data_IF_581502761567
#
_entry.id   IF_581502761567
#
_cell.length_a   1.000
_cell.length_b   1.000
_cell.length_c   1.000
_cell.angle_alpha   90.00
_cell.angle_beta   90.00
_cell.angle_gamma   90.00
#
_symmetry.space_group_name_H-M   'P 1'
#
loop_
_entity.id
_entity.type
_entity.pdbx_description
1 polymer ?
#
# COMPACT_ATOMS: atom_id res chain seq x y z
N UNK A 1 16.56 22.53 54.54
CA UNK A 1 15.98 22.93 53.23
C UNK A 1 16.33 22.92 51.67
N UNK A 2 15.74 22.09 50.85
CA UNK A 2 16.40 21.74 49.92
C UNK A 2 16.59 23.02 48.55
N UNK A 3 17.70 22.48 47.46
CA UNK A 3 17.39 22.41 46.27
C UNK A 3 18.64 21.40 45.43
N UNK A 4 17.55 20.49 44.34
CA UNK A 4 18.60 19.80 43.79
C UNK A 4 18.64 20.44 42.41
N UNK A 5 19.57 19.62 41.97
CA UNK A 5 20.20 20.53 40.00
C UNK A 5 19.17 20.28 39.01
N UNK A 6 19.51 20.98 37.78
CA UNK A 6 19.28 20.26 36.21
C UNK A 6 20.15 21.55 35.69
N UNK A 7 20.72 21.26 34.55
CA UNK A 7 21.54 22.35 33.48
C UNK A 7 19.98 22.14 32.41
N UNK A 8 19.62 23.04 31.86
CA UNK A 8 18.38 22.61 31.14
C UNK A 8 18.35 21.78 29.46
N UNK A 9 17.87 21.03 29.42
CA UNK A 9 17.85 20.18 28.19
C UNK A 9 17.14 21.33 27.16
N UNK A 10 18.85 21.18 26.11
CA UNK A 10 18.38 22.76 24.92
C UNK A 10 16.75 21.77 23.88
N UNK A 11 16.55 22.76 23.66
CA UNK A 11 15.19 22.62 22.95
C UNK A 11 15.70 22.25 20.88
N UNK A 12 15.10 20.88 20.90
CA UNK A 12 14.97 20.78 19.34
C UNK A 12 14.90 21.57 18.15
N UNK A 13 15.90 22.67 18.28
CA UNK A 13 15.90 23.65 17.16
C UNK A 13 17.22 23.88 16.57
N UNK A 14 17.82 23.03 16.43
CA UNK A 14 19.06 23.37 15.88
C UNK A 14 19.69 21.75 15.03
N UNK A 15 18.89 20.89 15.03
CA UNK A 15 19.07 19.66 14.65
C UNK A 15 18.37 19.06 13.54
N UNK A 16 17.94 19.73 11.98
CA UNK A 16 16.74 19.46 10.89
C UNK A 16 16.11 18.22 11.04
N UNK A 17 15.12 18.14 11.50
CA UNK A 17 13.94 16.76 12.06
C UNK A 17 12.42 17.28 11.54
N UNK A 18 11.70 16.29 11.31
CA UNK A 18 10.37 16.58 11.10
C UNK A 18 9.74 15.98 11.86
N UNK A 19 8.76 16.76 12.66
CA UNK A 19 7.28 16.17 13.58
C UNK A 19 6.36 16.20 12.63
N UNK A 20 5.50 15.16 12.12
CA UNK A 20 4.19 14.70 11.99
C UNK A 20 3.81 14.02 12.89
N UNK A 21 2.50 15.07 13.19
CA UNK A 21 1.00 14.59 14.29
C UNK A 21 0.01 14.51 13.11
N UNK A 22 -0.67 13.11 13.61
CA UNK A 22 -1.85 12.55 12.62
C UNK A 22 -2.82 12.35 13.80
N UNK A 23 -3.99 13.00 13.53
CA UNK A 23 -5.28 12.57 13.94
C UNK A 23 -5.51 11.36 13.04
N UNK A 24 -6.64 10.20 14.42
CA UNK A 24 -6.64 8.73 14.12
C UNK A 24 -8.07 9.38 14.36
N UNK A 25 -8.75 9.21 12.72
CA UNK A 25 -10.31 9.52 12.54
C UNK A 25 -11.28 8.38 13.20
N UNK A 26 -12.02 8.97 14.13
CA UNK A 26 -12.76 7.90 14.88
C UNK A 26 -14.34 7.44 13.93
N UNK A 27 -14.59 7.89 12.78
CA UNK A 27 -15.45 7.83 11.74
C UNK A 27 -15.48 6.78 11.17
N UNK A 28 -14.76 6.15 10.80
CA UNK A 28 -14.27 5.14 9.84
C UNK A 28 -14.76 3.70 10.48
N UNK A 29 -15.04 3.67 11.30
CA UNK A 29 -15.73 2.49 12.39
C UNK A 29 -16.48 1.59 11.81
N UNK A 30 -15.87 0.68 11.52
CA UNK A 30 -16.59 -0.84 11.03
C UNK A 30 -17.52 -1.51 12.43
N UNK A 31 -17.36 -1.29 13.22
CA UNK A 31 -17.76 -1.65 14.87
C UNK A 31 -17.70 -0.52 15.90
N UNK A 32 -19.10 -0.38 16.74
CA UNK A 32 -19.15 0.64 17.80
C UNK A 32 -18.26 0.31 18.68
N UNK A 33 -16.89 0.19 18.87
CA UNK A 33 -16.17 0.42 20.11
C UNK A 33 -15.06 1.56 19.71
N UNK A 34 -15.12 2.81 21.09
CA UNK A 34 -14.01 3.41 21.09
C UNK A 34 -12.75 2.48 20.70
N UNK A 35 -11.49 3.04 19.82
CA UNK A 35 -10.43 2.77 19.83
C UNK A 35 -9.85 2.24 21.43
N UNK A 36 -9.50 1.14 21.52
CA UNK A 36 -9.07 0.90 22.85
C UNK A 36 -7.37 0.88 22.51
N UNK A 37 -6.88 0.84 23.92
CA UNK A 37 -5.45 0.98 24.01
C UNK A 37 -4.28 -0.07 23.07
N UNK A 38 -5.73 -1.63 22.74
CA UNK A 38 -4.77 -2.18 22.38
C UNK A 38 -4.92 -2.15 20.78
N UNK A 39 -5.89 -1.48 19.97
CA UNK A 39 -6.07 -0.98 19.09
C UNK A 39 -4.82 -0.02 18.38
N UNK A 40 -4.93 1.31 19.28
CA UNK A 40 -3.38 2.12 19.31
C UNK A 40 -2.64 1.66 19.14
N UNK A 41 -1.96 0.75 20.08
CA UNK A 41 -0.77 -0.09 20.08
C UNK A 41 -0.45 -1.12 18.76
N UNK A 42 -1.30 -1.57 18.58
CA UNK A 42 -1.43 -1.99 16.88
C UNK A 42 -1.50 -0.68 15.92
N UNK A 43 -1.60 0.11 16.08
CA UNK A 43 -1.68 1.58 14.93
C UNK A 43 -0.05 1.57 14.90
N UNK A 44 0.12 1.81 15.99
CA UNK A 44 1.38 2.37 16.52
C UNK A 44 2.58 1.22 15.89
N UNK A 45 2.42 0.32 16.27
CA UNK A 45 3.30 -0.65 16.05
C UNK A 45 3.67 -1.08 14.07
N UNK A 46 2.07 -1.18 13.45
CA UNK A 46 1.57 -0.64 12.23
C UNK A 46 2.94 0.37 11.65
N UNK A 47 2.35 1.53 12.04
CA UNK A 47 3.16 2.89 11.74
C UNK A 47 4.91 2.61 11.73
N UNK A 48 5.13 2.16 13.07
CA UNK A 48 6.22 2.02 13.34
C UNK A 48 7.27 1.18 11.87
N UNK A 49 6.37 0.16 11.82
CA UNK A 49 7.59 -1.13 10.92
C UNK A 49 7.27 -0.67 9.44
N UNK A 50 6.28 0.44 8.66
CA UNK A 50 6.54 0.86 8.23
C UNK A 50 7.46 2.41 7.59
N UNK A 51 7.55 3.28 8.53
CA UNK A 51 8.53 4.27 8.67
C UNK A 51 9.71 3.67 8.35
N UNK A 52 9.96 2.58 9.33
CA UNK A 52 11.46 2.07 9.55
C UNK A 52 11.65 0.70 9.47
N UNK A 53 11.53 0.13 8.17
CA UNK A 53 11.40 -1.26 7.73
C UNK A 53 12.56 -2.05 8.08
N UNK A 54 13.45 -1.65 8.76
CA UNK A 54 15.04 -2.09 9.11
C UNK A 54 14.81 -2.11 10.12
N UNK A 55 15.12 -1.04 11.26
CA UNK A 55 15.14 -0.68 12.40
C UNK A 55 16.69 0.21 12.60
N UNK A 56 16.95 0.67 11.26
CA UNK A 56 18.04 1.20 10.72
C UNK A 56 18.09 2.55 10.65
N UNK A 57 16.88 3.68 11.06
CA UNK A 57 16.49 4.90 11.15
C UNK A 57 16.29 5.34 13.05
N UNK A 58 16.78 6.64 13.38
CA UNK A 58 16.23 6.92 14.92
C UNK A 58 14.44 7.08 14.89
N UNK A 59 13.86 6.51 13.76
CA UNK A 59 12.62 7.51 13.88
C UNK A 59 11.59 6.91 15.13
N UNK A 60 11.07 7.76 15.18
CA UNK A 60 10.13 7.16 17.11
C UNK A 60 8.60 7.45 16.51
N UNK A 61 7.76 6.50 16.82
CA UNK A 61 6.53 6.71 16.81
C UNK A 61 5.79 6.32 18.35
N UNK A 62 5.20 7.92 18.32
CA UNK A 62 4.71 7.93 19.95
C UNK A 62 3.01 7.86 20.06
N UNK A 63 2.14 7.49 21.02
CA UNK A 63 0.92 8.06 20.91
C UNK A 63 1.09 9.53 21.72
N UNK A 64 -0.07 10.64 21.35
CA UNK A 64 -0.40 11.79 21.88
C UNK A 64 -1.79 11.42 21.89
N UNK A 65 -2.19 11.77 23.46
CA UNK A 65 -3.24 11.70 23.77
C UNK A 65 -4.19 10.48 23.63
N UNK A 66 -5.39 10.60 23.37
CA UNK A 66 -6.27 9.99 22.94
C UNK A 66 -6.26 9.43 21.39
N UNK A 67 -6.02 10.22 21.09
CA UNK A 67 -6.26 10.08 19.03
C UNK A 67 -5.46 10.71 18.29
N UNK A 68 -4.34 10.97 18.95
CA UNK A 68 -2.78 11.00 17.63
C UNK A 68 -1.83 10.41 18.06
N UNK A 69 -1.21 10.47 16.67
CA UNK A 69 0.15 9.21 16.66
C UNK A 69 1.15 10.87 16.01
N UNK A 70 1.99 10.85 17.15
CA UNK A 70 3.54 11.36 16.99
C UNK A 70 4.72 10.88 16.35
N UNK A 71 4.99 11.30 14.78
CA UNK A 71 6.07 10.45 14.56
C UNK A 71 7.02 11.54 14.36
N UNK A 72 8.15 11.48 14.83
CA UNK A 72 9.75 12.01 15.00
C UNK A 72 10.76 11.43 14.01
N UNK A 73 11.03 12.04 13.20
CA UNK A 73 11.92 11.98 11.84
C UNK A 73 13.48 12.71 12.20
N UNK A 74 14.22 12.37 12.74
CA UNK A 74 15.46 13.09 12.93
C UNK A 74 16.30 13.16 11.96
N UNK A 75 17.16 13.96 11.56
CA UNK A 75 18.21 14.62 10.29
C UNK A 75 17.56 14.36 8.66
N UNK A 76 16.52 15.11 8.52
CA UNK A 76 15.85 14.23 7.15
C UNK A 76 15.58 15.87 6.49
N UNK A 77 15.94 15.77 5.43
CA UNK A 77 15.60 17.29 4.06
C UNK A 77 14.51 16.75 3.67
N UNK A 78 14.08 18.06 3.16
CA UNK A 78 12.74 18.14 2.69
C UNK A 78 12.26 16.80 1.72
N UNK A 79 12.99 16.50 0.74
CA UNK A 79 12.62 15.81 -0.25
C UNK A 79 12.46 14.56 0.56
N UNK A 80 13.40 14.15 1.31
CA UNK A 80 13.49 12.87 2.34
C UNK A 80 11.96 12.92 3.39
N UNK A 81 11.66 14.00 3.84
CA UNK A 81 10.74 14.18 4.52
C UNK A 81 8.72 13.67 3.68
N UNK A 82 8.95 14.54 2.90
CA UNK A 82 8.00 13.79 1.76
C UNK A 82 7.66 13.22 1.07
N UNK A 83 9.07 12.00 1.28
CA UNK A 83 9.01 10.71 0.72
C UNK A 83 8.11 9.39 1.85
N UNK A 84 9.03 9.90 2.87
CA UNK A 84 8.55 9.42 4.46
C UNK A 84 7.16 9.99 4.60
N UNK A 85 6.25 11.16 4.36
CA UNK A 85 5.17 11.16 4.29
C UNK A 85 4.35 10.64 3.27
N UNK A 86 5.18 10.85 2.13
CA UNK A 86 4.03 9.59 1.59
C UNK A 86 3.88 8.29 1.37
N UNK A 87 5.01 7.68 1.81
CA UNK A 87 4.89 6.37 3.29
C UNK A 87 4.72 6.22 3.86
N UNK A 88 4.53 7.26 4.37
CA UNK A 88 3.07 7.32 5.88
C UNK A 88 1.67 7.20 5.53
N UNK A 89 1.61 7.45 4.38
CA UNK A 89 0.09 8.05 3.96
C UNK A 89 -0.26 7.31 3.03
N UNK A 90 0.57 6.31 2.48
CA UNK A 90 0.43 5.00 1.64
C UNK A 90 0.56 3.76 2.24
N UNK A 91 0.98 3.58 3.30
CA UNK A 91 1.62 2.58 4.15
C UNK A 91 -0.03 1.83 4.70
N UNK A 92 0.00 0.43 4.10
CA UNK A 92 -1.68 0.51 4.85
C UNK A 92 -2.62 0.18 3.71
N UNK A 93 -1.80 0.35 2.30
CA UNK A 93 -3.04 0.48 1.49
C UNK A 93 -3.01 -0.57 0.75
N UNK A 94 -3.74 -1.53 0.33
CA UNK A 94 -4.30 -2.64 -0.41
C UNK A 94 -4.70 -2.47 -1.72
N UNK A 95 -4.44 -2.26 -2.72
CA UNK A 95 -5.15 -2.24 -3.58
C UNK A 95 -5.69 -3.73 -4.90
N UNK A 96 -6.49 -3.96 -6.19
CA UNK A 96 -6.62 -4.59 -6.64
C UNK A 96 -6.42 -3.60 -8.03
N UNK A 97 -5.89 -3.98 -8.86
CA UNK A 97 -5.62 -3.19 -10.21
C UNK A 97 -5.30 -4.02 -11.57
N UNK A 98 -6.04 -4.08 -12.81
CA UNK A 98 -5.86 -4.98 -13.62
C UNK A 98 -4.63 -4.34 -14.46
N UNK A 99 -3.67 -5.22 -14.77
CA UNK A 99 -2.41 -4.64 -15.02
C UNK A 99 -2.35 -4.58 -16.80
N UNK A 100 -2.25 -3.11 -17.26
CA UNK A 100 -2.67 -2.78 -18.58
C UNK A 100 -2.01 -3.59 -19.76
N UNK A 101 -2.56 -4.35 -20.77
CA UNK A 101 -1.93 -5.42 -21.58
C UNK A 101 -3.14 -4.39 -22.95
N UNK A 102 -1.80 -4.98 -24.03
CA UNK A 102 -1.66 -4.44 -25.52
C UNK A 102 -3.15 -4.91 -26.15
N UNK A 103 -3.81 -5.47 -25.57
CA UNK A 103 -5.00 -6.46 -26.15
C UNK A 103 -6.08 -5.37 -25.75
N UNK A 104 -6.52 -5.42 -24.22
CA UNK A 104 -7.92 -5.12 -23.79
C UNK A 104 -7.21 -3.53 -23.68
N UNK A 105 -6.21 -2.72 -23.66
CA UNK A 105 -5.40 -0.91 -23.49
C UNK A 105 -4.93 -0.74 -23.83
N UNK A 106 -4.71 -0.86 -25.37
CA UNK A 106 -3.69 -0.15 -26.67
C UNK A 106 -3.92 1.18 -26.42
N UNK A 107 -5.03 1.72 -26.29
CA UNK A 107 -4.95 3.35 -26.56
C UNK A 107 -4.00 3.70 -25.12
N UNK A 108 -4.87 3.50 -23.88
CA UNK A 108 -4.57 3.86 -22.82
C UNK A 108 -2.90 3.80 -22.83
N UNK A 109 -1.74 2.61 -23.15
CA UNK A 109 -0.83 2.51 -23.40
C UNK A 109 0.20 3.26 -24.24
N UNK A 110 -0.45 3.57 -25.92
CA UNK A 110 -0.25 4.71 -26.60
C UNK A 110 0.15 6.13 -25.79
N UNK A 111 -1.17 6.41 -25.31
CA UNK A 111 -1.02 7.97 -24.40
C UNK A 111 0.39 7.75 -22.98
N UNK A 112 0.13 6.96 -22.37
CA UNK A 112 1.13 6.77 -21.28
C UNK A 112 2.60 6.56 -21.68
N UNK A 113 2.97 6.20 -22.76
CA UNK A 113 3.94 6.25 -23.59
C UNK A 113 4.79 7.76 -24.04
N UNK A 114 3.82 8.43 -24.17
CA UNK A 114 3.37 9.85 -25.04
C UNK A 114 4.03 10.69 -23.86
N UNK A 115 2.87 10.91 -22.40
CA UNK A 115 2.89 11.49 -22.25
C UNK A 115 3.80 11.42 -20.89
N UNK A 116 4.44 9.89 -21.11
CA UNK A 116 5.31 10.09 -19.70
C UNK A 116 5.27 10.78 -18.15
N UNK A 117 3.83 10.86 -17.38
CA UNK A 117 3.87 11.10 -16.78
C UNK A 117 3.38 10.05 -15.70
N UNK A 118 3.09 10.06 -14.03
CA UNK A 118 2.76 8.81 -13.53
C UNK A 118 1.94 8.30 -13.66
N UNK A 119 1.26 9.41 -13.53
CA UNK A 119 -0.89 9.50 -13.80
C UNK A 119 -1.56 9.45 -14.98
N UNK A 120 -1.99 9.07 -15.99
CA UNK A 120 -2.37 9.14 -17.20
C UNK A 120 -4.23 9.45 -16.97
N UNK A 121 -4.42 10.87 -17.47
CA UNK A 121 -5.51 11.02 -17.52
C UNK A 121 -6.32 11.46 -19.09
N UNK A 122 -7.92 11.23 -18.48
CA UNK A 122 -9.28 11.54 -20.04
C UNK A 122 -8.71 13.58 -19.86
N UNK A 123 -9.51 13.86 -20.93
CA UNK A 123 -9.40 15.35 -21.19
C UNK A 123 -10.52 16.01 -20.15
N UNK A 124 -10.89 15.34 -19.25
CA UNK A 124 -12.14 15.64 -18.16
C UNK A 124 -11.27 15.51 -16.95
N UNK A 125 -10.01 14.91 -17.12
CA UNK A 125 -8.99 15.28 -15.89
C UNK A 125 -9.21 13.61 -15.28
N UNK A 126 -10.00 12.93 -15.51
CA UNK A 126 -10.38 11.49 -15.16
C UNK A 126 -9.30 10.54 -14.83
N UNK A 127 -8.96 9.92 -13.95
CA UNK A 127 -7.68 8.60 -14.30
C UNK A 127 -8.08 7.90 -14.66
N UNK A 128 -6.97 7.66 -15.63
CA UNK A 128 -7.36 6.31 -16.75
C UNK A 128 -6.40 4.97 -16.29
N UNK A 129 -5.15 5.28 -15.85
CA UNK A 129 -4.14 4.14 -15.32
C UNK A 129 -3.09 5.34 -14.23
N UNK A 130 -1.99 4.06 -14.26
CA UNK A 130 -1.08 5.14 -13.71
C UNK A 130 -0.15 3.49 -13.70
N UNK A 131 1.24 4.50 -13.57
CA UNK A 131 2.62 3.80 -13.54
C UNK A 131 2.72 3.45 -11.84
N UNK A 132 2.66 2.02 -11.48
CA UNK A 132 3.36 1.76 -10.39
C UNK A 132 4.83 1.00 -10.07
N UNK A 133 5.49 1.34 -9.25
CA UNK A 133 6.73 0.75 -8.97
C UNK A 133 6.62 -1.00 -8.81
N UNK A 134 7.40 -1.68 -9.27
CA UNK A 134 7.52 -2.99 -8.75
C UNK A 134 8.30 -3.44 -7.49
N UNK A 135 7.40 -4.39 -6.75
CA UNK A 135 8.22 -4.83 -5.52
C UNK A 135 9.92 -4.99 -6.07
N UNK A 136 11.13 -4.53 -5.74
CA UNK A 136 12.12 -5.24 -6.32
C UNK A 136 12.88 -6.50 -6.05
N UNK A 137 12.00 -7.15 -4.62
CA UNK A 137 11.68 -8.67 -4.71
C UNK A 137 11.08 -9.29 -5.58
N UNK A 138 10.50 -8.93 -6.44
CA UNK A 138 9.02 -9.42 -7.07
C UNK A 138 9.66 -9.45 -8.32
N UNK A 139 10.38 -8.56 -8.85
CA UNK A 139 11.18 -8.20 -10.23
C UNK A 139 11.01 -9.64 -11.40
N UNK A 140 11.37 -10.54 -10.64
CA UNK A 140 11.25 -11.83 -11.36
C UNK A 140 10.49 -11.91 -12.24
N UNK A 141 9.03 -12.14 -11.05
CA UNK A 141 7.76 -12.51 -11.41
C UNK A 141 6.98 -11.62 -12.52
N UNK A 142 7.45 -10.63 -12.78
CA UNK A 142 7.24 -9.74 -14.07
C UNK A 142 7.72 -9.60 -15.31
N UNK A 143 9.00 -10.84 -15.35
CA UNK A 143 9.50 -10.31 -16.66
C UNK A 143 9.03 -11.24 -17.56
N UNK A 144 8.42 -12.73 -17.43
CA UNK A 144 7.82 -13.40 -18.42
C UNK A 144 6.81 -12.86 -19.14
N UNK A 145 5.76 -11.44 -18.55
CA UNK A 145 4.93 -11.07 -19.37
C UNK A 145 4.75 -10.17 -20.61
N UNK A 146 5.31 -10.34 -22.13
CA UNK A 146 5.63 -9.60 -22.45
C UNK A 146 4.37 -8.48 -22.90
N UNK A 147 2.87 -9.34 -23.01
CA UNK A 147 1.73 -8.29 -23.07
C UNK A 147 1.56 -7.11 -22.60
N UNK A 148 2.31 -7.16 -21.60
CA UNK A 148 1.98 -6.16 -19.77
C UNK A 148 2.76 -4.81 -20.51
N UNK A 149 2.15 -4.13 -20.15
CA UNK A 149 2.97 -2.28 -20.49
C UNK A 149 3.74 -2.08 -19.18
N UNK A 150 5.18 -2.15 -19.39
CA UNK A 150 6.14 -1.71 -18.32
C UNK A 150 6.84 -0.59 -19.07
N UNK A 151 7.48 0.21 -18.09
CA UNK A 151 8.71 0.98 -18.17
C UNK A 151 9.48 0.94 -17.39
N UNK A 152 11.12 1.16 -17.14
CA UNK A 152 11.79 1.70 -16.69
C UNK A 152 12.41 3.24 -16.34
N UNK A 153 12.43 3.49 -14.89
CA UNK A 153 12.90 4.96 -14.84
C UNK A 153 14.01 5.06 -13.82
N UNK A 154 15.13 5.86 -14.27
CA UNK A 154 15.92 6.53 -13.02
C UNK A 154 15.09 7.31 -12.21
N UNK A 155 15.74 6.45 -10.88
CA UNK A 155 15.42 7.44 -9.41
C UNK A 155 16.63 7.36 -8.78
N UNK A 156 17.23 9.11 -9.09
CA UNK A 156 19.20 8.65 -8.62
C UNK A 156 19.57 7.77 -9.22
N UNK A 157 20.37 6.92 -8.27
CA UNK A 157 21.57 5.83 -8.93
C UNK A 157 20.97 4.76 -9.58
N UNK A 158 19.67 4.41 -9.08
CA UNK A 158 18.73 3.37 -9.00
C UNK A 158 17.75 3.27 -10.42
N UNK A 159 17.61 2.23 -10.69
CA UNK A 159 16.61 2.19 -12.20
C UNK A 159 15.16 1.24 -11.41
N UNK A 160 14.30 2.00 -11.44
CA UNK A 160 13.07 1.54 -11.09
C UNK A 160 12.30 0.48 -12.39
N UNK A 161 11.70 -0.36 -12.23
CA UNK A 161 10.38 -0.74 -13.27
C UNK A 161 9.49 -0.38 -12.92
N UNK A 162 8.30 0.07 -13.75
CA UNK A 162 7.04 0.70 -13.21
C UNK A 162 6.29 -0.21 -14.40
N UNK A 163 5.14 -1.19 -13.97
CA UNK A 163 4.05 -1.39 -14.38
C UNK A 163 2.34 -0.31 -14.44
N UNK A 164 2.19 -0.69 -16.12
CA UNK A 164 1.05 0.35 -16.35
C UNK A 164 -0.04 -0.70 -15.36
N UNK A 165 -0.85 0.45 -14.35
CA UNK A 165 -2.41 -0.64 -13.90
C UNK A 165 -3.72 0.68 -14.39
N UNK A 166 -4.58 -0.04 -15.08
CA UNK A 166 -6.45 0.17 -15.23
C UNK A 166 -6.71 0.67 -13.94
N UNK A 167 -7.30 2.26 -14.04
CA UNK A 167 -8.02 2.37 -12.75
C UNK A 167 -9.18 2.28 -13.37
N UNK A 168 -10.00 1.01 -12.89
CA UNK A 168 -11.46 0.09 -12.87
C UNK A 168 -12.80 1.21 -11.95
N UNK A 169 -13.74 0.83 -12.84
CA UNK A 169 -15.01 1.65 -11.87
C UNK A 169 -15.44 0.67 -10.57
N UNK A 170 -14.50 -0.89 -10.03
CA UNK A 170 -14.88 -1.32 -8.78
C UNK A 170 -14.08 -0.95 -7.79
N UNK A 171 -12.93 -0.16 -8.02
CA UNK A 171 -12.22 0.45 -7.07
C UNK A 171 -11.69 -0.29 -6.04
N UNK A 172 -11.50 -1.66 -6.10
CA UNK A 172 -11.19 -2.65 -4.86
C UNK A 172 -10.04 -2.28 -4.08
N UNK A 173 -10.39 -2.03 -2.76
CA UNK A 173 -8.89 -1.48 -1.84
C UNK A 173 -9.22 -2.59 -1.03
N UNK A 174 -8.15 -2.52 -0.39
CA UNK A 174 -7.60 -3.11 1.84
C UNK A 174 -9.09 -2.58 2.89
N UNK A 175 -9.78 -1.62 1.86
CA UNK A 175 -10.78 -1.02 3.17
C UNK A 175 -11.85 -1.93 2.88
N UNK A 176 -12.06 -2.62 1.82
CA UNK A 176 -13.45 -3.66 2.05
C UNK A 176 -12.41 -5.24 2.34
N UNK A 177 -11.49 -5.58 3.11
CA UNK A 177 -11.47 -6.51 3.56
C UNK A 177 -12.18 -6.88 5.11
N UNK A 178 -12.54 -8.17 5.56
CA UNK A 178 -13.01 -8.45 6.35
C UNK A 178 -11.80 -9.45 7.35
N UNK A 179 -10.81 -9.65 6.90
CA UNK A 179 -9.96 -10.51 7.59
C UNK A 179 -8.71 -11.15 6.17
N UNK A 180 -7.61 -10.46 6.72
CA UNK A 180 -6.33 -11.62 6.11
C UNK A 180 -5.74 -12.83 7.63
N UNK A 181 -5.09 -13.76 6.86
CA UNK A 181 -4.54 -14.47 7.82
C UNK A 181 -3.05 -14.97 7.30
N UNK A 182 -2.33 -15.67 8.06
CA UNK A 182 -1.18 -16.49 7.30
C UNK A 182 -1.41 -17.82 6.86
N UNK A 183 -0.80 -18.53 5.69
CA UNK A 183 -1.33 -19.52 5.18
C UNK A 183 0.10 -20.26 4.31
N UNK A 184 -0.33 -20.81 3.49
CA UNK A 184 0.70 -21.25 2.78
C UNK A 184 0.12 -22.37 1.79
N UNK A 185 0.63 -21.70 0.36
CA UNK A 185 0.37 -22.07 -1.06
C UNK A 185 0.47 -23.68 -1.33
N UNK A 186 -0.22 -23.53 -2.54
CA UNK A 186 0.04 -25.16 -2.61
C UNK A 186 1.19 -25.56 -3.05
N UNK A 187 2.65 -24.95 -3.13
CA UNK A 187 4.21 -25.52 -2.91
C UNK A 187 4.39 -25.70 -1.48
N UNK A 188 3.48 -25.00 -0.66
CA UNK A 188 4.01 -25.17 0.85
C UNK A 188 4.81 -23.68 0.96
N UNK A 189 4.79 -22.57 -0.16
CA UNK A 189 5.32 -21.69 0.55
C UNK A 189 4.46 -20.44 1.26
N UNK A 190 4.83 -19.68 2.43
CA UNK A 190 4.02 -18.87 3.06
C UNK A 190 3.41 -17.83 2.08
N UNK A 191 2.14 -17.56 2.23
CA UNK A 191 1.20 -16.94 1.86
C UNK A 191 0.33 -16.65 2.26
N UNK A 192 -0.77 -14.98 2.29
CA UNK A 192 -1.46 -14.23 3.06
C UNK A 192 -2.73 -14.94 2.46
N UNK A 193 -3.92 -15.65 3.05
CA UNK A 193 -4.75 -15.70 2.72
C UNK A 193 -5.97 -14.24 3.16
N UNK A 194 -6.66 -13.73 2.53
CA UNK A 194 -7.75 -12.85 2.90
C UNK A 194 -9.42 -12.94 2.69
N UNK A 195 -10.09 -12.49 3.12
CA UNK A 195 -11.12 -11.97 2.77
C UNK A 195 -12.31 -10.99 2.72
N UNK A 196 -13.06 -10.58 2.02
CA UNK A 196 -13.94 -9.38 1.92
C UNK A 196 -15.26 -9.64 2.34
N UNK A 197 -15.51 -8.14 2.91
CA UNK A 197 -16.68 -8.29 3.50
C UNK A 197 -18.35 -8.40 2.26
N UNK A 198 -19.10 -8.34 2.51
CA UNK A 198 -20.19 -8.69 1.32
C UNK A 198 -20.21 -7.61 0.22
N UNK A 199 -20.07 -6.32 0.33
CA UNK A 199 -19.83 -5.25 -0.75
C UNK A 199 -18.55 -5.55 -1.06
N UNK A 200 -17.16 -5.57 -0.83
CA UNK A 200 -15.97 -5.96 -1.08
C UNK A 200 -16.12 -7.19 -2.20
N UNK A 201 -16.71 -8.07 -1.79
CA UNK A 201 -17.54 -9.65 -2.26
C UNK A 201 -17.78 -9.01 -3.83
N UNK A 202 -18.87 -8.13 -3.98
CA UNK A 202 -19.67 -7.68 -5.25
C UNK A 202 -18.61 -7.43 -5.84
N UNK A 203 -18.20 -6.25 -5.75
CA UNK A 203 -17.10 -5.25 -6.08
C UNK A 203 -15.84 -6.33 -7.09
N UNK A 204 -15.60 -7.18 -6.06
CA UNK A 204 -14.12 -7.98 -6.52
C UNK A 204 -14.93 -8.95 -7.53
N UNK A 205 -16.42 -9.79 -7.32
CA UNK A 205 -16.61 -10.62 -8.21
C UNK A 205 -17.39 -9.53 -9.62
N UNK A 206 -16.89 -8.38 -9.47
CA UNK A 206 -17.51 -7.88 -10.68
C UNK A 206 -16.17 -7.56 -11.15
N UNK A 207 -14.84 -7.09 -10.83
CA UNK A 207 -13.90 -6.81 -11.27
C UNK A 207 -12.82 -7.82 -12.03
N UNK A 208 -13.35 -8.98 -10.84
CA UNK A 208 -12.66 -10.97 -11.46
C UNK A 208 -14.04 -10.82 -12.84
N UNK A 209 -15.03 -10.76 -12.65
CA UNK A 209 -15.94 -11.21 -13.61
C UNK A 209 -15.44 -10.90 -14.79
N UNK A 210 -15.09 -9.42 -14.72
CA UNK A 210 -15.06 -8.77 -16.47
C UNK A 210 -13.70 -8.84 -16.37
N UNK A 211 -13.46 -9.64 -16.05
CA UNK A 211 -12.06 -9.66 -16.07
C UNK A 211 -11.52 -11.12 -16.40
N UNK A 212 -12.40 -12.17 -16.55
CA UNK A 212 -12.07 -13.58 -17.09
C UNK A 212 -11.44 -13.74 -18.13
N UNK A 213 -10.78 -15.03 -18.17
CA UNK A 213 -9.85 -15.34 -19.37
C UNK A 213 -10.74 -15.41 -20.65
N UNK A 214 -10.16 -15.18 -22.04
CA UNK A 214 -10.70 -15.35 -23.45
C UNK A 214 -10.10 -16.93 -23.46
N UNK A 215 -10.75 -17.50 -23.41
CA UNK A 215 -10.83 -19.03 -23.76
C UNK A 215 -10.44 -19.52 -25.18
N UNK A 216 -11.28 -18.40 -26.47
CA UNK A 216 -10.99 -18.14 -27.81
C UNK A 216 -9.53 -17.69 -28.21
N UNK A 217 -8.97 -17.11 -27.10
CA UNK A 217 -7.59 -16.36 -27.66
C UNK A 217 -6.55 -17.11 -26.90
N UNK A 218 -6.66 -17.77 -25.94
CA UNK A 218 -5.78 -18.47 -24.89
C UNK A 218 -5.38 -17.16 -23.79
N UNK A 219 -6.42 -16.31 -23.60
CA UNK A 219 -5.54 -14.85 -23.16
C UNK A 219 -5.89 -14.64 -21.58
N UNK A 220 -5.19 -14.80 -20.87
CA UNK A 220 -5.38 -14.29 -19.19
C UNK A 220 -5.12 -12.82 -18.95
N UNK A 221 -6.05 -12.18 -18.01
CA UNK A 221 -5.28 -10.89 -17.44
C UNK A 221 -5.18 -10.85 -16.52
N UNK A 222 -4.17 -10.27 -15.89
CA UNK A 222 -3.30 -10.05 -14.61
C UNK A 222 -4.54 -9.13 -13.97
N UNK A 223 -4.16 -9.70 -12.38
CA UNK A 223 -4.80 -9.12 -11.70
C UNK A 223 -3.43 -8.65 -10.22
N UNK A 224 -2.89 -6.98 -10.80
CA UNK A 224 -1.86 -6.52 -10.01
C UNK A 224 -2.63 -6.04 -8.25
N UNK A 225 -1.56 -6.71 -7.43
CA UNK A 225 -1.59 -6.43 -5.91
C UNK A 225 -0.78 -5.89 -5.56
N UNK A 226 -1.30 -4.38 -5.31
CA UNK A 226 -0.75 -3.58 -5.05
C UNK A 226 -0.50 -3.06 -3.08
N UNK A 227 0.57 -3.29 -3.04
CA UNK A 227 0.29 -2.65 -1.56
C UNK A 227 1.68 -1.29 -1.17
N UNK A 228 1.27 -0.71 -0.66
CA UNK A 228 1.54 0.62 -0.19
C UNK A 228 2.38 1.33 -0.91
N UNK A 229 1.53 1.18 -2.80
CA UNK A 229 1.80 1.54 -4.09
C UNK A 229 3.23 1.18 -4.63
N UNK A 230 3.65 0.11 -4.10
CA UNK A 230 4.29 -0.72 -5.08
C UNK A 230 3.30 -1.95 -5.07
N UNK A 231 3.80 -2.35 -6.34
CA UNK A 231 3.25 -3.80 -7.41
C UNK A 231 3.74 -5.02 -6.43
N UNK A 232 3.35 -5.81 -5.99
CA UNK A 232 3.77 -6.89 -4.96
C UNK A 232 3.66 -8.25 -6.19
N UNK A 233 2.22 -8.70 -6.54
CA UNK A 233 2.13 -9.45 -7.30
C UNK A 233 1.46 -9.87 -8.47
N UNK A 234 1.13 -10.52 -9.16
CA UNK A 234 0.24 -10.43 -10.34
C UNK A 234 -0.51 -11.88 -10.82
N UNK A 235 -1.27 -12.37 -10.29
CA UNK A 235 -1.66 -13.76 -10.31
C UNK A 235 -2.95 -13.67 -11.58
N UNK A 236 -2.58 -14.74 -12.38
CA UNK A 236 -3.74 -14.79 -13.32
C UNK A 236 -4.79 -15.10 -12.84
N UNK A 237 -6.01 -14.08 -13.54
CA UNK A 237 -7.63 -14.34 -13.16
C UNK A 237 -7.93 -15.58 -13.95
N UNK A 238 -8.21 -16.66 -13.25
CA UNK A 238 -8.81 -18.17 -13.82
C UNK A 238 -9.97 -18.28 -13.60
N UNK A 239 -10.98 -17.24 -13.16
CA UNK A 239 -12.59 -16.56 -12.89
C UNK A 239 -12.77 -15.88 -11.94
N UNK A 240 -14.08 -15.66 -12.25
CA UNK A 240 -14.75 -15.01 -11.12
C UNK A 240 -14.00 -15.40 -9.78
N UNK A 241 -13.64 -13.88 -8.96
CA UNK A 241 -13.65 -14.44 -7.38
C UNK A 241 -14.55 -13.39 -6.93
N UNK A 242 -15.10 -14.04 -5.65
CA UNK A 242 -15.29 -12.94 -5.00
C UNK A 242 -15.65 -12.38 -3.37
N UNK A 243 -15.49 -13.54 -2.26
CA UNK A 243 -15.38 -12.96 -0.94
C UNK A 243 -13.71 -13.58 -0.21
N UNK A 244 -13.13 -14.50 -1.01
CA UNK A 244 -11.99 -15.03 -0.95
C UNK A 244 -10.76 -14.79 -1.54
N UNK A 245 -9.25 -14.84 -1.72
CA UNK A 245 -8.37 -14.35 -1.88
C UNK A 245 -6.94 -15.31 -1.71
N UNK A 246 -5.85 -15.19 -2.16
CA UNK A 246 -4.68 -15.66 -1.70
C UNK A 246 -3.56 -14.72 -2.03
N UNK A 247 -2.50 -14.12 -1.56
CA UNK A 247 -1.34 -13.28 -1.84
C UNK A 247 -0.23 -14.47 -1.73
N UNK A 248 -0.09 -14.62 -3.19
CA UNK A 248 1.19 -15.40 -2.63
C UNK A 248 2.41 -14.66 -3.54
N UNK A 249 3.76 -15.36 -3.25
CA UNK A 249 4.86 -14.50 -3.52
C UNK A 249 6.28 -14.90 -3.00
N UNK A 250 7.03 -14.74 -3.41
CA UNK A 250 8.69 -15.36 -2.17
C UNK A 250 8.65 -14.97 -1.04
N UNK A 251 7.80 -14.84 -0.05
CA UNK A 251 7.44 -14.39 1.13
C UNK A 251 8.34 -15.29 1.86
N UNK A 252 9.30 -14.73 3.07
CA UNK A 252 8.81 -15.50 4.79
C UNK A 252 8.27 -15.35 5.47
N UNK A 253 7.98 -16.07 6.86
CA UNK A 253 7.26 -16.62 7.50
C UNK A 253 6.84 -15.23 8.21
N UNK A 254 7.69 -14.19 8.76
CA UNK A 254 8.20 -12.97 9.54
C UNK A 254 7.59 -11.97 8.33
N UNK A 255 7.19 -11.63 6.93
CA UNK A 255 6.79 -10.79 5.86
C UNK A 255 5.52 -11.44 5.95
N UNK A 256 4.89 -12.42 6.17
CA UNK A 256 3.77 -12.76 5.86
C UNK A 256 2.59 -12.47 7.05
N UNK A 257 3.84 -12.29 8.52
CA UNK A 257 2.67 -11.98 9.97
C UNK A 257 2.91 -11.00 9.51
N UNK A 258 3.86 -10.10 9.41
CA UNK A 258 4.17 -8.27 9.00
C UNK A 258 2.42 -7.95 8.24
N UNK A 259 3.05 -8.42 6.90
CA UNK A 259 1.72 -8.55 6.29
C UNK A 259 0.58 -8.60 6.71
N UNK A 260 0.20 -9.56 7.06
CA UNK A 260 -1.21 -10.17 7.90
C UNK A 260 -1.74 -9.04 8.91
N UNK A 261 -0.27 -8.08 9.58
CA UNK A 261 -0.74 -7.50 10.84
C UNK A 261 -1.46 -6.22 10.07
N UNK A 262 -0.78 -5.71 8.43
CA UNK A 262 -0.96 -4.42 8.09
C UNK A 262 -2.04 -4.53 7.34
N UNK A 263 -2.44 -5.67 6.38
CA UNK A 263 -3.99 -6.20 6.18
C UNK A 263 -5.29 -5.79 7.14
N UNK A 264 -4.94 -6.51 8.08
CA UNK A 264 -5.93 -6.73 9.29
C UNK A 264 -5.52 -4.99 9.66
N UNK A 265 -4.76 -4.68 9.90
CA UNK A 265 -5.24 -3.17 10.01
C UNK A 265 -5.09 -2.53 8.80
N UNK A 266 -5.37 -2.96 7.96
CA UNK A 266 -5.98 -2.14 6.81
C UNK A 266 -7.19 -1.93 6.65
N UNK A 267 -8.20 -2.62 7.59
CA UNK A 267 -9.22 -2.36 7.75
C UNK A 267 -9.30 -1.43 8.98
N UNK A 268 -8.10 -0.78 9.44
CA UNK A 268 -7.80 0.19 10.17
C UNK A 268 -6.92 1.78 9.62
N UNK A 269 -6.34 1.91 8.70
CA UNK A 269 -5.66 2.68 8.55
C UNK A 269 -6.17 4.05 7.75
N UNK A 270 -7.81 3.54 7.25
CA UNK A 270 -9.12 4.63 7.52
C UNK A 270 -9.13 5.51 8.49
N UNK A 271 -8.53 4.84 9.15
CA UNK A 271 -8.75 6.22 10.83
C UNK A 271 -7.46 6.67 10.79
N UNK A 272 -6.14 7.08 10.00
CA UNK A 272 -5.09 8.32 10.14
C UNK A 272 -5.74 9.12 8.73
N UNK A 273 -5.48 10.82 9.26
CA UNK A 273 -5.44 11.45 8.52
C UNK A 273 -4.85 11.66 6.87
N UNK A 274 -5.18 11.93 6.17
CA UNK A 274 -4.23 11.79 5.20
C UNK A 274 -3.19 12.77 4.54
N UNK A 275 -3.37 13.88 5.78
CA UNK A 275 -1.86 14.78 6.17
C UNK A 275 -1.96 15.22 7.77
N UNK A 276 -1.39 15.74 7.93
CA UNK A 276 -0.55 15.68 9.18
C UNK A 276 -1.33 16.76 9.58
N UNK A 277 -1.80 17.30 11.51
CA UNK A 277 -2.45 18.38 11.87
C UNK A 277 -1.41 19.61 11.76
N UNK A 278 0.08 18.84 12.16
CA UNK A 278 0.94 19.38 12.42
C UNK A 278 2.44 19.19 11.61
N UNK A 279 3.08 20.04 11.47
CA UNK A 279 4.70 19.79 10.99
C UNK A 279 5.61 20.71 11.71
#
# INVERSE_FOLDING_TARGET
MTTFGWPPKLGIDLSGGVNLVYEVDQAKKIDDRTLGKAEMDRLIEAVNRRVNPGGVKEITVRQIGIEQIEITIPYVDEAEARRIESDVSRAGTLEFRILANDRDHRALIERAQVENTKVIRDSDGNELGRWVPVDPTQLASFENYPEIARRTRPVGEKVIQEILVVKDDFDVTGGYLRQATPGADEGGQPCVNFSFNPAGARLFGGLTGANTPDKVQDFTRKLGIILDGELYSAPSIKSAIFDRGEISGRFTKEEVRSLVGVLNAGALPTALATEPLRR
#
